data_IF_117284645820
#
_entry.id   IF_117284645820
#
_cell.length_a   1.000
_cell.length_b   1.000
_cell.length_c   1.000
_cell.angle_alpha   90.00
_cell.angle_beta   90.00
_cell.angle_gamma   90.00
#
_symmetry.space_group_name_H-M   'P 1'
#
loop_
_entity.id
_entity.type
_entity.pdbx_description
1 polymer ?
#
# COMPACT_ATOMS: atom_id res chain seq x y z
N UNK A 1 12.81 -11.21 -22.31
CA UNK A 1 13.60 -10.09 -21.86
C UNK A 1 12.56 -9.49 -21.05
N UNK A 2 13.01 -9.52 -19.64
CA UNK A 2 12.31 -9.06 -18.83
C UNK A 2 12.68 -7.12 -18.82
N UNK A 3 11.71 -6.66 -19.46
CA UNK A 3 12.08 -5.09 -19.58
C UNK A 3 12.17 -4.27 -18.26
N UNK A 4 13.27 -3.92 -17.76
CA UNK A 4 13.51 -3.60 -16.45
C UNK A 4 12.88 -2.12 -16.48
N UNK A 5 11.86 -2.09 -15.30
CA UNK A 5 11.13 -0.96 -14.60
C UNK A 5 12.19 -0.13 -14.30
N UNK A 6 12.58 0.90 -14.38
CA UNK A 6 13.35 1.89 -14.12
C UNK A 6 13.20 2.40 -12.40
N UNK A 7 14.57 2.09 -12.06
CA UNK A 7 14.47 1.49 -10.24
C UNK A 7 13.42 2.45 -9.93
N UNK A 8 13.24 3.65 -10.11
CA UNK A 8 12.81 5.13 -9.84
C UNK A 8 11.48 5.06 -10.28
N UNK A 9 10.61 3.94 -10.92
CA UNK A 9 9.55 3.58 -10.89
C UNK A 9 8.91 2.32 -9.96
N UNK A 10 9.63 2.28 -9.09
CA UNK A 10 9.01 1.33 -7.91
C UNK A 10 8.02 1.91 -7.01
N UNK A 11 6.82 1.66 -6.80
CA UNK A 11 5.87 1.73 -6.24
C UNK A 11 5.76 1.25 -4.61
N UNK A 12 6.95 0.92 -4.37
CA UNK A 12 7.14 0.09 -2.92
C UNK A 12 7.17 1.51 -2.09
N UNK A 13 7.13 3.24 -2.41
CA UNK A 13 7.01 3.84 -1.11
C UNK A 13 6.37 4.95 -1.09
N UNK A 14 5.35 5.35 -2.01
CA UNK A 14 4.48 6.13 -1.98
C UNK A 14 3.49 6.33 -1.59
N UNK A 15 2.86 5.06 -0.81
CA UNK A 15 1.98 4.96 0.21
C UNK A 15 2.39 5.35 1.44
N UNK A 16 3.68 5.55 1.78
CA UNK A 16 4.27 5.75 3.15
C UNK A 16 4.18 7.33 3.13
N UNK A 17 4.33 7.74 1.90
CA UNK A 17 4.88 9.24 1.38
C UNK A 17 3.46 10.34 1.44
N UNK A 18 2.12 9.26 1.29
CA UNK A 18 0.76 9.55 1.19
C UNK A 18 0.75 10.18 2.58
N UNK A 19 0.42 8.49 3.43
CA UNK A 19 0.18 8.94 4.86
C UNK A 19 1.06 9.72 5.71
N UNK A 20 2.01 10.05 5.37
CA UNK A 20 2.23 11.18 6.23
C UNK A 20 1.63 12.90 6.13
N UNK A 21 1.24 12.89 4.81
CA UNK A 21 0.53 14.00 4.34
C UNK A 21 -1.31 14.24 4.22
N UNK A 22 -1.62 12.67 3.90
CA UNK A 22 -3.27 12.53 3.86
C UNK A 22 -3.42 11.86 4.87
N UNK A 23 -4.62 11.82 5.46
CA UNK A 23 -5.45 10.65 6.16
C UNK A 23 -5.31 9.00 5.03
N UNK A 24 -5.30 7.78 6.04
CA UNK A 24 -5.09 6.88 5.30
C UNK A 24 -6.25 6.54 4.78
N UNK A 25 -7.59 7.03 4.73
CA UNK A 25 -8.95 7.17 4.08
C UNK A 25 -8.82 7.10 2.54
N UNK A 26 -7.62 8.43 2.22
CA UNK A 26 -7.26 8.86 0.85
C UNK A 26 -6.20 8.16 0.50
N UNK A 27 -5.44 7.33 0.67
CA UNK A 27 -4.87 6.45 0.29
C UNK A 27 -5.00 5.27 -0.71
N UNK A 28 -5.26 5.17 -2.17
CA UNK A 28 -5.39 4.43 -2.82
C UNK A 28 -4.84 3.09 -2.39
N UNK A 29 -5.85 1.88 -2.47
CA UNK A 29 -5.46 0.49 -2.37
C UNK A 29 -4.72 -0.27 -3.62
N UNK A 30 -5.00 0.79 -4.83
CA UNK A 30 -4.99 0.04 -5.90
C UNK A 30 -3.81 1.23 -6.74
N UNK A 31 -3.34 0.48 -7.81
CA UNK A 31 -2.24 1.38 -8.66
C UNK A 31 -2.12 0.60 -10.06
N UNK A 32 -2.77 1.41 -11.12
CA UNK A 32 -2.64 0.84 -12.58
C UNK A 32 -1.05 1.65 -13.11
N UNK A 33 -0.06 1.16 -13.69
CA UNK A 33 0.79 1.62 -14.53
C UNK A 33 0.43 1.60 -16.12
N UNK A 34 0.23 2.88 -16.64
CA UNK A 34 -0.37 3.68 -17.73
C UNK A 34 1.06 4.22 -18.05
N UNK A 35 1.12 4.09 -19.49
CA UNK A 35 2.29 4.22 -20.01
C UNK A 35 1.38 5.38 -21.04
N UNK A 36 0.52 5.94 -20.95
CA UNK A 36 -0.32 7.00 -21.66
C UNK A 36 -1.94 6.97 -20.95
N UNK A 37 -1.78 8.28 -20.52
CA UNK A 37 -3.59 8.71 -20.09
C UNK A 37 -4.27 8.71 -21.62
N UNK A 38 -5.03 8.32 -21.33
CA UNK A 38 -6.18 8.40 -22.24
C UNK A 38 -6.98 9.89 -22.18
N UNK A 39 -6.87 10.54 -23.28
CA UNK A 39 -7.45 11.80 -23.57
C UNK A 39 -8.68 12.24 -24.91
N UNK A 40 -9.34 12.57 -24.44
CA UNK A 40 -10.34 12.87 -25.66
C UNK A 40 -9.75 14.26 -26.66
N UNK A 41 -10.39 14.16 -27.65
CA UNK A 41 -9.98 15.33 -28.78
C UNK A 41 -9.44 16.27 -28.24
N UNK A 42 -10.55 16.92 -27.20
CA UNK A 42 -10.73 18.04 -26.63
C UNK A 42 -9.58 18.03 -25.80
N UNK A 43 -8.81 17.25 -25.23
CA UNK A 43 -7.59 17.04 -24.30
C UNK A 43 -8.18 16.95 -22.86
N UNK A 44 -9.02 16.57 -22.58
CA UNK A 44 -9.47 16.15 -21.07
C UNK A 44 -9.35 14.61 -21.09
N UNK A 45 -9.18 14.27 -19.96
CA UNK A 45 -8.79 12.81 -19.31
C UNK A 45 -10.22 12.14 -19.55
N UNK A 46 -10.17 10.51 -20.14
CA UNK A 46 -11.05 10.06 -20.75
C UNK A 46 -11.49 9.05 -20.08
N UNK A 47 -12.18 9.26 -18.74
CA UNK A 47 -12.21 8.16 -17.65
C UNK A 47 -12.68 6.94 -17.70
N UNK A 48 -13.59 6.86 -18.57
CA UNK A 48 -14.18 5.50 -19.62
C UNK A 48 -13.13 4.91 -20.28
N UNK A 49 -12.43 5.64 -20.74
CA UNK A 49 -11.10 4.50 -21.30
C UNK A 49 -9.83 4.46 -20.43
N UNK A 50 -9.81 4.30 -19.08
CA UNK A 50 -8.79 4.07 -18.37
C UNK A 50 -9.23 2.33 -17.84
N UNK A 51 -8.44 1.67 -18.09
CA UNK A 51 -8.28 0.36 -17.59
C UNK A 51 -8.71 0.30 -15.91
N UNK A 52 -9.47 -0.66 -16.16
CA UNK A 52 -9.63 -1.44 -15.31
C UNK A 52 -8.70 -1.62 -13.85
N UNK A 53 -8.13 -1.63 -12.48
CA UNK A 53 -7.78 -2.44 -11.84
C UNK A 53 -7.82 -3.77 -12.33
N UNK A 54 -6.64 -4.80 -12.72
CA UNK A 54 -7.09 -6.22 -12.86
C UNK A 54 -6.89 -6.86 -11.29
N UNK A 55 -8.38 -7.60 -11.14
CA UNK A 55 -7.83 -7.99 -9.76
C UNK A 55 -8.06 -9.28 -10.05
N UNK A 56 -7.83 -10.24 -10.95
CA UNK A 56 -7.86 -11.45 -10.91
C UNK A 56 -6.42 -11.99 -10.84
N UNK A 57 -5.27 -10.96 -10.51
CA UNK A 57 -3.66 -11.73 -9.55
C UNK A 57 -3.83 -11.21 -8.22
N UNK A 58 -4.85 -10.76 -8.22
CA UNK A 58 -5.27 -10.80 -6.16
C UNK A 58 -5.76 -12.01 -6.22
N UNK A 59 -5.21 -12.95 -5.46
CA UNK A 59 -5.14 -14.03 -5.05
C UNK A 59 -6.07 -13.84 -3.19
N UNK A 60 -7.37 -13.51 -3.22
CA UNK A 60 -8.67 -13.65 -2.48
C UNK A 60 -8.50 -14.55 -1.95
N UNK A 61 -7.80 -15.59 -1.97
CA UNK A 61 -7.25 -17.09 -1.27
C UNK A 61 -6.02 -16.31 -0.87
N UNK A 62 -5.87 -15.42 0.39
CA UNK A 62 -5.05 -15.37 0.73
C UNK A 62 -4.36 -16.55 1.83
N UNK A 63 -3.35 -17.35 1.20
CA UNK A 63 -3.28 -18.02 1.68
C UNK A 63 -2.29 -18.04 3.48
N UNK A 64 -3.25 -18.10 3.97
CA UNK A 64 -2.65 -17.88 5.15
C UNK A 64 -1.52 -18.20 5.84
N UNK A 65 -0.83 -16.48 5.57
CA UNK A 65 0.65 -16.92 5.96
C UNK A 65 0.86 -16.29 7.41
N UNK A 66 0.47 -17.11 8.76
CA UNK A 66 1.21 -16.80 9.75
C UNK A 66 1.79 -15.59 9.95
N UNK A 67 1.82 -14.36 10.42
CA UNK A 67 2.80 -13.51 10.43
C UNK A 67 3.73 -14.35 11.42
N UNK A 68 5.03 -14.61 10.90
CA UNK A 68 6.17 -14.81 11.55
C UNK A 68 6.19 -13.95 12.37
N UNK A 69 6.00 -14.99 13.93
CA UNK A 69 5.82 -14.63 15.40
C UNK A 69 6.83 -14.06 15.72
N UNK A 70 7.69 -13.32 15.29
CA UNK A 70 8.59 -12.59 16.41
C UNK A 70 8.62 -11.63 17.45
N UNK A 71 7.26 -12.54 18.68
CA UNK A 71 7.38 -12.15 19.75
C UNK A 71 8.99 -11.93 20.24
N UNK A 72 9.38 -10.54 20.62
CA UNK A 72 9.96 -10.26 21.14
C UNK A 72 9.91 -10.16 22.75
N UNK A 73 9.91 -10.78 23.80
CA UNK A 73 9.15 -10.83 24.70
C UNK A 73 9.14 -9.75 25.08
N UNK A 74 7.91 -9.42 25.74
CA UNK A 74 8.15 -7.94 25.94
C UNK A 74 8.60 -8.14 27.33
N UNK A 75 9.36 -7.14 27.64
CA UNK A 75 10.24 -7.24 29.05
C UNK A 75 9.42 -6.89 30.00
N UNK A 76 9.18 -7.89 30.61
CA UNK A 76 8.04 -7.80 32.20
C UNK A 76 7.90 -6.51 32.98
N UNK A 77 8.96 -5.74 32.84
CA UNK A 77 9.38 -4.23 33.15
C UNK A 77 8.31 -2.99 32.79
N UNK A 78 7.64 -3.43 31.52
CA UNK A 78 6.75 -2.71 30.84
C UNK A 78 5.66 -2.61 32.09
N UNK A 79 4.73 -3.95 32.27
CA UNK A 79 4.02 -4.20 33.20
C UNK A 79 3.99 -3.20 34.48
N UNK A 80 5.15 -3.90 34.91
CA UNK A 80 5.05 -3.57 36.33
C UNK A 80 5.19 -2.20 36.53
N UNK A 81 5.70 -0.92 35.14
CA UNK A 81 5.67 0.70 35.30
C UNK A 81 3.99 0.96 35.24
N UNK A 82 3.73 0.54 34.61
CA UNK A 82 1.83 0.37 34.52
C UNK A 82 0.86 0.73 36.02
N UNK A 83 1.66 -0.52 36.56
CA UNK A 83 0.54 -0.70 37.94
C UNK A 83 0.94 -0.09 38.99
N UNK A 84 2.43 0.52 38.76
CA UNK A 84 2.86 1.43 39.71
C UNK A 84 2.75 3.27 39.75
N UNK A 85 1.76 3.39 38.33
CA UNK A 85 1.42 4.57 38.35
C UNK A 85 0.20 4.98 39.22
N UNK A 86 -0.24 3.82 39.92
CA UNK A 86 -1.89 4.30 40.06
C UNK A 86 -1.58 3.48 41.89
N UNK A 87 -0.43 4.26 42.35
CA UNK A 87 -0.30 3.44 44.11
C UNK A 87 0.14 5.27 44.35
#
# INVERSE_FOLDING_TARGET
GQVGVPESLQITNWEQALLAVLPEYMVPDDWVLLQIIPSTPNGKIDRKALPKPDYSHINRTGEYVAPPINISPISPSVWFCISLSTI
#
